data_IF_947105109664
#
_entry.id   IF_947105109664
#
_cell.length_a   1.000
_cell.length_b   1.000
_cell.length_c   1.000
_cell.angle_alpha   90.00
_cell.angle_beta   90.00
_cell.angle_gamma   90.00
#
_symmetry.space_group_name_H-M   'P 1'
#
loop_
_entity.id
_entity.type
_entity.pdbx_description
1 polymer ?
#
# COMPACT_ATOMS: atom_id res chain seq x y z
N UNK A 1 7.86 15.15 10.18
CA UNK A 1 6.62 14.55 9.74
C UNK A 1 5.61 15.71 9.32
N UNK A 2 5.72 15.86 8.40
CA UNK A 2 4.84 17.10 7.17
C UNK A 2 3.49 16.26 6.50
N UNK A 3 2.61 17.38 6.25
CA UNK A 3 1.36 16.81 5.82
C UNK A 3 1.66 17.39 3.81
N UNK A 4 1.72 16.34 2.92
CA UNK A 4 1.99 16.60 1.52
C UNK A 4 0.49 16.29 0.78
N UNK A 5 0.17 16.84 -0.23
CA UNK A 5 -0.68 16.91 -0.46
C UNK A 5 -0.50 15.37 -2.22
N UNK A 6 -1.05 14.04 -2.47
CA UNK A 6 -0.87 13.64 -3.90
C UNK A 6 -2.02 13.76 -4.36
N UNK A 7 -2.25 14.66 -5.50
CA UNK A 7 -3.59 15.25 -6.37
C UNK A 7 -3.75 14.36 -7.43
N UNK A 8 -2.78 13.22 -7.82
CA UNK A 8 -2.85 12.29 -9.07
C UNK A 8 -4.01 11.01 -7.70
N UNK A 9 -3.62 11.30 -6.95
CA UNK A 9 -4.47 10.09 -5.79
C UNK A 9 -6.20 10.99 -5.16
N UNK A 10 -6.19 12.01 -5.02
CA UNK A 10 -6.84 12.98 -4.20
C UNK A 10 -6.94 12.78 -2.81
N UNK A 11 -5.75 12.18 -2.35
CA UNK A 11 -5.36 12.09 -0.45
C UNK A 11 -4.05 13.04 -0.94
N UNK A 12 -4.37 13.24 0.71
CA UNK A 12 -3.21 13.98 1.45
C UNK A 12 -2.37 12.42 2.51
N UNK A 13 -0.94 12.85 2.44
CA UNK A 13 -0.32 11.80 3.65
C UNK A 13 0.67 12.47 4.50
N UNK A 14 1.03 12.20 5.67
CA UNK A 14 1.61 12.39 6.45
C UNK A 14 3.10 11.68 6.30
N UNK A 15 4.26 12.84 5.64
CA UNK A 15 5.88 12.47 5.55
C UNK A 15 5.86 10.96 7.12
N UNK A 16 6.18 9.69 6.22
CA UNK A 16 7.10 8.88 7.17
C UNK A 16 8.50 8.17 6.86
N UNK A 17 8.62 6.83 7.08
CA UNK A 17 9.85 6.24 7.44
C UNK A 17 9.82 5.90 5.62
N UNK A 18 10.91 5.59 4.22
CA UNK A 18 10.91 4.40 3.50
C UNK A 18 9.84 3.61 3.09
N UNK A 19 9.39 2.93 3.78
CA UNK A 19 8.79 1.69 3.54
C UNK A 19 6.65 2.30 3.49
N UNK A 20 6.31 3.28 4.12
CA UNK A 20 5.50 3.66 4.29
C UNK A 20 5.16 5.48 5.02
N UNK A 21 3.83 5.79 4.51
CA UNK A 21 3.35 6.91 4.98
C UNK A 21 2.98 7.13 6.59
N UNK A 22 3.20 8.38 7.31
CA UNK A 22 2.79 7.73 8.77
C UNK A 22 0.99 8.37 9.03
N UNK A 23 0.16 8.26 7.90
CA UNK A 23 -1.24 8.10 7.94
C UNK A 23 -1.74 8.77 6.44
N UNK A 24 -2.85 8.49 6.25
CA UNK A 24 -3.76 9.57 4.67
C UNK A 24 -4.94 9.44 5.14
N UNK A 25 -5.20 10.92 4.54
CA UNK A 25 -6.54 11.97 4.66
C UNK A 25 -7.22 11.98 3.22
N UNK A 26 -8.37 11.58 3.20
CA UNK A 26 -8.57 11.84 2.26
C UNK A 26 -8.93 13.41 1.40
N UNK A 27 -8.99 14.06 -0.08
CA UNK A 27 -8.77 14.88 -0.79
C UNK A 27 -10.75 15.42 -0.34
N UNK A 28 -10.84 17.02 -0.15
CA UNK A 28 -12.36 16.92 -0.05
C UNK A 28 -12.90 16.49 -1.30
N UNK A 29 -13.92 16.47 -1.09
CA UNK A 29 -14.99 15.56 -1.96
C UNK A 29 -14.69 14.02 -2.28
N UNK A 30 -13.85 13.66 -1.17
CA UNK A 30 -13.49 12.29 -1.75
C UNK A 30 -13.69 11.82 -0.40
N UNK A 31 -13.81 9.86 -0.04
CA UNK A 31 -13.78 9.00 0.74
C UNK A 31 -12.91 8.16 0.44
N UNK A 32 -12.28 7.72 1.48
CA UNK A 32 -11.72 6.26 1.65
C UNK A 32 -12.38 4.92 1.30
N UNK A 33 -11.75 4.28 0.74
CA UNK A 33 -12.97 3.18 1.02
C UNK A 33 -11.76 2.05 0.96
N UNK A 34 -12.27 1.21 1.98
CA UNK A 34 -11.24 -0.23 2.49
C UNK A 34 -11.99 -1.38 1.80
N UNK A 35 -10.80 -2.17 1.11
CA UNK A 35 -11.70 -3.18 0.52
C UNK A 35 -10.12 -4.01 1.03
N UNK A 36 -10.52 -5.59 0.93
CA UNK A 36 -10.27 -6.85 1.77
C UNK A 36 -10.40 -8.11 0.39
N UNK A 37 -9.27 -8.59 0.66
CA UNK A 37 -9.66 -9.95 -0.25
C UNK A 37 -9.59 -11.02 -0.03
N UNK A 38 -10.75 -11.83 -0.62
CA UNK A 38 -11.09 -12.93 -0.09
C UNK A 38 -10.07 -13.73 0.37
N UNK A 39 -8.99 -14.13 -0.39
CA UNK A 39 -7.86 -14.93 0.04
C UNK A 39 -6.68 -14.02 -0.05
N UNK A 40 -5.73 -14.00 0.80
CA UNK A 40 -4.63 -13.31 0.46
C UNK A 40 -4.16 -14.05 -0.54
N UNK A 41 -2.99 -12.92 -1.54
CA UNK A 41 -2.17 -13.05 -2.74
C UNK A 41 -0.88 -12.52 -2.51
N UNK A 42 0.43 -13.36 -3.06
CA UNK A 42 1.67 -12.74 -3.08
C UNK A 42 1.26 -11.18 -3.54
N UNK A 43 1.95 -10.66 -2.74
CA UNK A 43 1.43 -9.13 -2.68
C UNK A 43 2.15 -8.06 -4.12
N UNK A 44 3.13 -8.61 -4.84
CA UNK A 44 3.38 -7.95 -6.58
C UNK A 44 2.04 -8.03 -6.96
N UNK A 45 1.32 -9.76 -6.77
CA UNK A 45 0.58 -10.32 -7.87
C UNK A 45 -0.83 -9.51 -7.04
N UNK A 46 -0.99 -9.06 -5.51
CA UNK A 46 -1.87 -8.27 -5.23
C UNK A 46 -1.63 -6.78 -6.29
N UNK A 47 -0.58 -6.54 -6.14
CA UNK A 47 -0.57 -5.11 -7.04
C UNK A 47 -1.33 -4.82 -8.33
N UNK A 48 -1.20 -6.30 -9.00
CA UNK A 48 -1.88 -6.10 -10.25
C UNK A 48 -3.39 -6.45 -10.36
N UNK A 49 -3.95 -6.82 -8.70
CA UNK A 49 -5.50 -6.98 -8.51
C UNK A 49 -5.70 -5.35 -8.22
N UNK A 50 -5.05 -5.11 -7.61
CA UNK A 50 -5.89 -3.23 -7.01
C UNK A 50 -5.67 -2.94 -7.90
N UNK A 51 -5.14 -2.75 -9.44
CA UNK A 51 -4.82 -1.98 -9.99
C UNK A 51 -6.14 -2.69 -11.08
N UNK A 52 -6.37 -3.72 -11.36
CA UNK A 52 -7.48 -4.15 -12.34
C UNK A 52 -8.85 -3.31 -11.66
N UNK A 53 -8.64 -3.82 -10.02
CA UNK A 53 -9.93 -2.96 -9.12
C UNK A 53 -10.57 -1.88 -9.68
N UNK A 54 -9.33 -1.18 -9.60
CA UNK A 54 -8.95 0.51 -9.67
C UNK A 54 -9.21 1.14 -11.05
N UNK A 55 -9.22 0.20 -12.10
CA UNK A 55 -9.87 0.63 -13.47
C UNK A 55 -11.37 0.30 -13.82
N UNK A 56 -11.93 -0.91 -13.02
CA UNK A 56 -13.05 -1.59 -13.23
C UNK A 56 -13.90 -0.28 -11.88
N UNK A 57 -13.43 0.69 -11.24
CA UNK A 57 -14.57 1.84 -10.58
C UNK A 57 -13.90 3.17 -11.05
N UNK A 58 -13.04 3.33 -11.73
CA UNK A 58 -12.69 4.90 -12.99
C UNK A 58 -11.98 4.80 -11.95
N UNK A 59 -10.86 4.70 -11.68
CA UNK A 59 -9.87 5.51 -10.44
C UNK A 59 -8.44 5.06 -11.29
N UNK A 60 -7.54 5.67 -10.67
CA UNK A 60 -6.03 5.59 -10.95
C UNK A 60 -5.41 4.93 -10.12
N UNK A 61 -3.99 4.13 -10.77
CA UNK A 61 -3.23 3.09 -9.58
C UNK A 61 -2.88 4.19 -8.40
N UNK A 62 -2.47 5.52 -8.82
CA UNK A 62 -2.32 6.71 -7.81
C UNK A 62 -3.28 7.02 -6.85
N UNK A 63 -4.50 6.50 -6.66
CA UNK A 63 -5.96 6.56 -5.89
C UNK A 63 -5.49 5.39 -4.72
N UNK A 64 -4.79 4.53 -4.65
CA UNK A 64 -4.24 3.37 -3.38
C UNK A 64 -3.45 4.55 -2.84
N UNK A 65 -4.34 4.20 -1.67
CA UNK A 65 -3.49 5.32 -0.12
C UNK A 65 -3.24 4.44 1.11
N UNK A 66 -3.56 3.15 1.12
CA UNK A 66 -2.97 1.99 2.10
C UNK A 66 -3.01 0.34 1.79
N UNK A 67 -1.96 -0.35 2.00
CA UNK A 67 -2.23 -0.90 1.85
C UNK A 67 -1.86 -2.47 3.00
N UNK A 68 -2.45 -3.70 3.05
CA UNK A 68 -1.84 -4.31 4.23
C UNK A 68 -1.16 -5.50 4.33
N UNK A 69 -0.17 -5.99 4.15
CA UNK A 69 0.57 -7.00 4.21
C UNK A 69 0.24 -7.92 5.46
N UNK A 70 0.30 -8.84 5.02
CA UNK A 70 0.60 -10.39 6.16
C UNK A 70 1.85 -11.42 5.01
N UNK A 71 2.74 -11.87 6.62
CA UNK A 71 4.30 -12.56 6.20
C UNK A 71 4.07 -13.24 7.01
N UNK A 72 4.96 -15.27 6.70
CA UNK A 72 4.71 -16.32 6.83
C UNK A 72 5.21 -15.93 8.34
N UNK A 73 6.18 -15.10 8.45
CA UNK A 73 6.87 -15.27 10.04
C UNK A 73 7.92 -13.65 9.68
N UNK A 74 8.17 -13.12 11.89
CA UNK A 74 8.23 -12.36 11.94
C UNK A 74 9.51 -12.36 11.12
N UNK A 75 10.48 -11.06 10.66
CA UNK A 75 11.51 -10.59 10.29
C UNK A 75 12.49 -10.41 10.81
N UNK A 76 13.52 -11.72 10.30
CA UNK A 76 15.11 -10.68 10.84
C UNK A 76 15.13 -9.14 10.56
N UNK A 77 16.26 -8.39 11.29
CA UNK A 77 16.10 -6.89 10.82
C UNK A 77 16.43 -7.17 9.24
N UNK A 78 17.90 -7.74 8.77
CA UNK A 78 18.45 -7.78 7.59
C UNK A 78 16.95 -8.18 6.61
N UNK A 79 16.53 -9.05 6.83
CA UNK A 79 15.32 -9.53 5.78
C UNK A 79 14.76 -8.88 5.62
N UNK A 80 14.08 -8.15 7.06
CA UNK A 80 13.07 -6.95 6.67
C UNK A 80 13.23 -5.69 6.06
N UNK A 81 15.16 -5.56 5.75
CA UNK A 81 15.49 -4.35 5.05
C UNK A 81 15.48 -4.90 3.44
N UNK A 82 15.84 -6.12 3.04
CA UNK A 82 15.41 -6.65 1.94
C UNK A 82 14.07 -6.09 1.46
N UNK A 83 13.14 -6.96 2.28
CA UNK A 83 12.02 -7.00 1.81
C UNK A 83 11.39 -5.57 1.67
N UNK A 84 12.01 -4.44 2.41
CA UNK A 84 11.20 -3.27 2.65
C UNK A 84 11.95 -2.86 0.80
N UNK A 85 13.16 -2.56 0.56
CA UNK A 85 13.88 -2.53 -0.54
C UNK A 85 13.02 -2.59 -2.00
N UNK A 86 12.43 -4.30 -1.74
CA UNK A 86 12.01 -4.83 -3.09
C UNK A 86 10.38 -4.07 -2.94
N UNK A 87 10.17 -4.15 -1.82
CA UNK A 87 8.38 -3.21 -1.68
C UNK A 87 8.85 -1.82 -2.10
N UNK A 88 10.05 -1.25 -2.19
CA UNK A 88 9.97 0.51 -2.48
C UNK A 88 10.13 0.21 -3.97
N UNK A 89 10.97 -0.65 -4.76
CA UNK A 89 11.06 -0.67 -5.83
C UNK A 89 10.04 -0.90 -6.59
N UNK A 90 9.31 -1.74 -6.25
CA UNK A 90 7.88 -1.98 -6.75
C UNK A 90 7.25 -0.91 -6.82
N UNK A 91 7.12 0.04 -5.72
CA UNK A 91 6.17 1.75 -5.86
C UNK A 91 7.28 2.17 -6.80
N UNK A 92 8.24 2.29 -7.17
CA UNK A 92 8.87 2.98 -8.24
C UNK A 92 8.70 2.61 -9.81
N UNK A 93 8.76 1.71 -10.05
CA UNK A 93 8.67 0.99 -11.16
C UNK A 93 7.12 1.47 -11.63
N UNK A 94 6.23 1.19 -10.57
CA UNK A 94 4.45 1.78 -10.65
C UNK A 94 4.37 3.32 -10.63
N UNK A 95 5.57 4.27 -10.50
CA UNK A 95 5.66 5.56 -10.36
C UNK A 95 4.47 5.72 -9.39
N UNK A 96 4.40 5.13 -8.25
CA UNK A 96 3.41 5.64 -6.93
C UNK A 96 3.83 6.55 -6.31
N UNK A 97 5.50 6.84 -6.09
CA UNK A 97 6.16 7.61 -5.39
C UNK A 97 6.21 9.09 -5.61
N UNK A 98 5.45 10.41 -4.99
CA UNK A 98 5.94 11.60 -4.69
C UNK A 98 7.26 12.07 -4.29
N UNK A 99 8.28 12.38 -5.67
CA UNK A 99 9.40 12.53 -4.95
C UNK A 99 10.71 11.69 -4.05
N UNK A 100 10.73 11.68 -3.41
CA UNK A 100 11.58 10.65 -2.50
C UNK A 100 10.30 10.09 -1.13
N UNK A 101 9.34 10.56 -1.44
CA UNK A 101 8.40 10.11 -0.52
C UNK A 101 7.33 9.03 -1.28
N UNK A 102 7.35 7.86 -0.14
CA UNK A 102 5.97 7.17 -0.04
C UNK A 102 4.80 7.81 0.74
N UNK A 103 3.85 8.06 0.03
CA UNK A 103 2.26 8.48 0.13
C UNK A 103 1.53 7.41 1.07
N UNK A 104 2.04 5.92 0.18
CA UNK A 104 1.17 4.79 0.57
C UNK A 104 1.41 4.52 2.50
N UNK A 105 0.14 4.22 2.68
CA UNK A 105 0.11 3.42 4.35
C UNK A 105 0.46 2.33 4.19
N UNK A 106 1.15 2.00 5.00
CA UNK A 106 1.30 0.23 5.04
C UNK A 106 0.85 -0.57 6.75
N UNK A 107 0.46 -2.01 6.43
CA UNK A 107 0.69 -2.30 7.66
C UNK A 107 1.78 -3.84 6.95
N UNK A 108 2.10 -4.44 8.42
CA UNK A 108 2.81 -5.81 7.55
C UNK A 108 2.96 -6.51 9.11
N UNK A 109 2.13 -7.84 9.43
CA UNK A 109 1.82 -8.09 10.38
C UNK A 109 1.86 -9.98 9.81
N UNK A 110 2.93 -10.68 10.73
CA UNK A 110 2.93 -11.90 10.87
C UNK A 110 1.78 -12.66 11.76
N UNK A 111 0.89 -13.38 11.22
CA UNK A 111 -0.42 -14.03 11.86
C UNK A 111 0.33 -15.40 12.79
N UNK A 112 -0.43 -15.87 13.98
CA UNK A 112 -0.04 -16.81 14.68
C UNK A 112 -0.54 -17.77 14.29
N UNK A 113 -1.86 -17.49 13.54
CA UNK A 113 -2.66 -18.51 12.70
C UNK A 113 -2.93 -18.17 11.52
N UNK A 114 -2.43 -19.73 10.45
CA UNK A 114 -3.10 -19.28 9.46
C UNK A 114 -2.03 -18.37 8.32
N UNK A 115 -0.84 -18.15 8.75
CA UNK A 115 0.10 -17.37 7.84
C UNK A 115 0.06 -17.74 6.62
N UNK A 116 0.44 -16.87 5.74
CA UNK A 116 0.37 -16.76 4.52
C UNK A 116 1.88 -17.67 3.78
N UNK A 117 2.15 -18.36 2.88
CA UNK A 117 3.11 -19.37 2.50
C UNK A 117 4.41 -17.84 2.45
N UNK A 118 3.94 -16.98 1.78
CA UNK A 118 4.61 -15.78 1.47
C UNK A 118 4.23 -14.44 1.41
N UNK A 119 5.08 -13.50 1.80
CA UNK A 119 4.25 -11.95 1.86
C UNK A 119 3.14 -11.63 0.97
N UNK A 120 2.01 -11.76 1.45
CA UNK A 120 0.93 -11.17 0.66
C UNK A 120 -0.23 -10.04 1.09
N UNK A 121 -0.61 -9.58 -0.12
CA UNK A 121 -1.77 -8.45 0.48
C UNK A 121 -2.91 -9.40 0.79
N UNK A 122 -3.13 -8.35 2.25
CA UNK A 122 -4.36 -9.10 2.45
C UNK A 122 -5.88 -8.17 2.20
N UNK A 123 -5.61 -6.93 2.21
CA UNK A 123 -6.28 -5.76 2.24
C UNK A 123 -6.16 -4.31 1.61
N UNK A 124 -6.63 -3.16 1.12
CA UNK A 124 -5.72 -2.41 0.61
C UNK A 124 -7.05 -1.04 0.95
N UNK A 125 -6.55 0.21 0.62
CA UNK A 125 -7.51 1.56 0.79
C UNK A 125 -7.18 2.26 -0.59
N UNK A 126 -8.19 2.85 -0.90
CA UNK A 126 -8.09 3.69 -2.15
C UNK A 126 -9.57 5.29 -2.31
N UNK A 127 -9.00 6.01 -2.81
CA UNK A 127 -10.16 7.41 -2.40
C UNK A 127 -11.13 6.82 -3.99
N UNK A 128 -12.74 7.18 -3.32
CA UNK A 128 -12.97 7.59 -4.54
C UNK A 128 -13.95 8.91 -4.24
N UNK A 129 -14.62 9.50 -5.18
CA UNK A 129 -15.35 10.89 -5.16
C UNK A 129 -16.83 10.78 -4.25
#
# INVERSE_FOLDING_TARGET
>A
MQLLDNPRGNYRFFTGIAPYSGGVRAAPGYEIVHATLRQPVPYRQGFAQIQAHLDDVGRPLDALCAVELRSPQPFSFAGFIEFNNGYRELLAELNLLLGEHNPIARTNIAPAIAPPPEPSLYGFAYTIP
#
